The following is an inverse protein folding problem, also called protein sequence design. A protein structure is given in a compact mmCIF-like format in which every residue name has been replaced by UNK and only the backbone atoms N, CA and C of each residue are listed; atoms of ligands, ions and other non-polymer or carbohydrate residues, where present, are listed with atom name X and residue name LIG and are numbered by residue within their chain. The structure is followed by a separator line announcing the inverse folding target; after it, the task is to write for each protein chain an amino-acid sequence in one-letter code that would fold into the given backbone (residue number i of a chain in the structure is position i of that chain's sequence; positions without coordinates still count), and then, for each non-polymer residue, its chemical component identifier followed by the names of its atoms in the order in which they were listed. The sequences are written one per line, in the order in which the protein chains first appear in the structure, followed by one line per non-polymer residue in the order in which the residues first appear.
data_IF_740639023145
#
_entry.id   IF_740639023145
#
_cell.length_a   1.000
_cell.length_b   1.000
_cell.length_c   1.000
_cell.angle_alpha   90.00
_cell.angle_beta   90.00
_cell.angle_gamma   90.00
#
_symmetry.space_group_name_H-M   'P 1'
#
loop_
_entity.id
_entity.type
_entity.pdbx_description
1 polymer ?
#
# COMPACT_ATOMS: atom_id res chain seq x y z
N UNK A 1 1.98 9.76 -12.39
CA UNK A 1 0.62 8.60 -12.19
C UNK A 1 -0.01 9.26 -10.90
N UNK A 2 -1.06 8.64 -10.99
CA UNK A 2 -1.81 9.22 -9.81
C UNK A 2 -2.57 8.02 -9.74
N UNK A 3 -2.52 7.64 -7.81
CA UNK A 3 -2.64 6.74 -7.06
C UNK A 3 -3.63 7.06 -5.94
N UNK A 4 -4.35 6.64 -5.38
CA UNK A 4 -4.87 6.81 -3.66
C UNK A 4 -4.74 6.34 -2.71
N UNK A 5 -4.24 6.36 -1.60
CA UNK A 5 -3.84 5.88 -0.24
C UNK A 5 -4.50 6.02 0.19
N UNK A 6 -5.46 5.09 1.01
CA UNK A 6 -6.25 5.64 2.01
C UNK A 6 -7.19 6.49 1.70
N UNK A 7 -7.81 6.62 0.17
CA UNK A 7 -8.56 8.08 0.10
C UNK A 7 -7.69 9.28 -0.66
N UNK A 8 -6.53 9.65 -0.46
CA UNK A 8 -6.47 10.28 -0.64
C UNK A 8 -5.39 10.48 -1.74
N UNK A 9 -5.53 11.24 -2.81
CA UNK A 9 -4.96 11.78 -3.81
C UNK A 9 -3.42 11.98 -3.82
N UNK A 10 -2.47 10.74 -4.23
CA UNK A 10 -1.40 10.72 -4.66
C UNK A 10 -0.40 10.34 -6.04
N UNK A 11 0.44 11.39 -5.94
CA UNK A 11 1.64 11.34 -7.46
C UNK A 11 2.25 10.59 -7.03
N UNK A 12 2.85 9.30 -7.84
CA UNK A 12 3.40 8.88 -8.45
C UNK A 12 4.60 9.16 -9.79
N UNK A 13 6.00 9.04 -9.77
CA UNK A 13 6.62 9.70 -10.69
C UNK A 13 6.63 8.42 -11.33
N UNK A 14 6.78 6.97 -10.70
CA UNK A 14 6.67 6.04 -11.83
C UNK A 14 6.15 4.73 -11.63
N UNK A 15 5.64 3.73 -12.39
CA UNK A 15 5.56 2.79 -11.18
C UNK A 15 6.38 1.61 -10.38
N UNK A 16 5.75 1.41 -9.83
CA UNK A 16 7.22 0.36 -8.56
C UNK A 16 5.93 -0.53 -8.11
N UNK A 17 6.48 -1.64 -7.05
CA UNK A 17 5.70 -2.70 -6.85
C UNK A 17 5.30 -2.31 -5.69
N UNK A 18 4.16 -3.12 -5.03
CA UNK A 18 3.30 -2.52 -3.55
C UNK A 18 4.53 -2.82 -2.60
N UNK A 19 5.51 -4.02 -2.90
CA UNK A 19 6.44 -3.96 -1.71
C UNK A 19 7.39 -2.80 -1.40
N UNK A 20 7.91 -2.63 -2.47
CA UNK A 20 9.06 -1.44 -2.54
C UNK A 20 8.06 -0.15 -2.11
N UNK A 21 6.89 0.31 -2.42
CA UNK A 21 6.02 1.32 -1.98
C UNK A 21 5.90 1.33 -1.29
N UNK A 22 5.31 0.61 -0.35
CA UNK A 22 5.02 0.36 1.28
C UNK A 22 6.27 0.39 2.30
N UNK A 23 7.37 -0.37 2.03
CA UNK A 23 9.28 0.04 2.83
C UNK A 23 9.16 1.21 2.62
N UNK A 24 9.11 2.50 1.18
CA UNK A 24 9.44 3.22 1.53
C UNK A 24 8.57 4.33 1.88
N UNK A 25 7.56 4.45 2.14
CA UNK A 25 6.24 5.02 2.52
C UNK A 25 5.76 5.01 3.73
N UNK A 26 5.76 3.52 4.31
CA UNK A 26 5.12 2.97 5.51
C UNK A 26 6.33 2.13 6.42
N UNK A 27 7.46 2.60 5.88
CA UNK A 27 8.41 2.20 7.10
C UNK A 27 8.75 2.30 8.32
N UNK A 28 7.62 3.03 9.09
CA UNK A 28 7.28 3.32 10.17
C UNK A 28 6.47 2.48 10.86
N UNK A 29 5.78 1.94 9.79
CA UNK A 29 4.88 0.98 10.80
C UNK A 29 5.32 -0.35 10.97
N UNK A 30 4.87 -0.79 12.25
CA UNK A 30 5.33 -2.10 12.29
C UNK A 30 5.10 -3.02 11.48
N UNK A 31 5.56 -4.59 11.82
CA UNK A 31 4.95 -5.35 10.27
C UNK A 31 3.51 -5.73 10.93
N UNK A 32 2.71 -4.89 11.69
CA UNK A 32 1.22 -5.06 12.27
C UNK A 32 0.18 -4.31 11.34
N UNK A 33 0.51 -4.72 9.92
CA UNK A 33 -0.63 -3.74 9.65
C UNK A 33 -0.99 -4.35 8.22
N UNK A 34 -2.24 -4.36 7.80
CA UNK A 34 -2.64 -5.05 6.54
C UNK A 34 -3.35 -4.05 5.23
N UNK A 35 -3.06 -4.61 4.27
CA UNK A 35 -2.96 -3.98 3.13
C UNK A 35 -4.25 -4.41 1.81
N UNK A 36 -5.16 -3.40 1.43
CA UNK A 36 -5.90 -3.79 0.48
C UNK A 36 -5.69 -3.10 -0.70
N UNK A 37 -5.64 -3.51 -1.82
CA UNK A 37 -5.28 -3.08 -2.64
C UNK A 37 -6.75 -3.05 -3.83
N UNK A 38 -6.83 -2.19 -4.21
CA UNK A 38 -8.30 -1.93 -4.82
C UNK A 38 -9.52 -3.20 -4.46
N UNK A 39 -9.51 -2.39 -3.44
CA UNK A 39 -10.40 -3.03 -2.92
C UNK A 39 -10.16 -4.53 -2.29
N UNK A 40 -9.36 -5.21 -2.60
CA UNK A 40 -9.58 -6.33 -2.02
C UNK A 40 -7.94 -6.64 -1.33
N UNK A 41 -7.79 -7.16 -0.33
CA UNK A 41 -7.00 -7.64 0.77
C UNK A 41 -6.19 -8.41 0.03
N UNK A 42 -4.64 -8.01 0.36
CA UNK A 42 -3.50 -8.58 -0.17
C UNK A 42 -2.68 -9.63 0.72
N UNK A 43 -2.14 -10.71 1.07
CA UNK A 43 -1.46 -11.12 1.58
C UNK A 43 -0.14 -10.65 1.26
N UNK A 44 0.68 -10.25 2.88
CA UNK A 44 2.37 -9.81 2.67
C UNK A 44 3.26 -10.84 1.57
N UNK A 45 3.09 -11.68 1.20
CA UNK A 45 3.30 -12.66 0.49
C UNK A 45 3.32 -12.43 -1.16
N UNK A 46 2.03 -11.67 -0.96
CA UNK A 46 2.13 -11.00 -2.35
C UNK A 46 2.54 -9.74 -2.70
N UNK A 47 3.30 -8.91 -1.39
CA UNK A 47 3.19 -7.60 -1.95
C UNK A 47 4.59 -7.99 -3.28
N UNK A 48 5.32 -8.41 -3.58
CA UNK A 48 6.42 -8.31 -3.97
C UNK A 48 5.74 -8.66 -6.15
N UNK A 49 5.07 -9.06 -5.78
CA UNK A 49 4.07 -9.71 -7.28
C UNK A 49 3.44 -8.47 -7.93
N UNK A 50 2.69 -7.45 -7.27
CA UNK A 50 1.73 -6.65 -6.96
C UNK A 50 2.73 -5.60 -7.61
N UNK A 51 2.31 -4.95 -9.16
CA UNK A 51 2.49 -3.63 -9.76
C UNK A 51 1.83 -2.67 -9.40
N UNK A 52 2.26 -1.53 -9.03
CA UNK A 52 1.16 -0.49 -8.94
C UNK A 52 1.12 0.46 -10.18
N UNK A 53 -0.25 1.26 -10.92
CA UNK A 53 -0.51 1.25 -11.88
C UNK A 53 -1.27 2.40 -11.57
N UNK A 54 -1.62 3.45 -12.76
CA UNK A 54 -2.35 5.13 -12.58
C UNK A 54 -3.72 4.39 -12.10
N UNK A 55 -4.56 4.95 -11.36
CA UNK A 55 -5.83 4.94 -10.63
C UNK A 55 -5.55 3.78 -9.94
N UNK A 56 -4.37 3.27 -9.12
CA UNK A 56 -5.09 2.32 -8.60
C UNK A 56 -5.35 2.57 -6.57
N UNK A 57 -5.96 1.88 -5.90
CA UNK A 57 -6.09 2.05 -4.45
C UNK A 57 -5.55 1.62 -3.74
N UNK A 58 -4.81 1.54 -2.60
CA UNK A 58 -3.81 1.53 -1.45
C UNK A 58 -4.79 1.84 -0.48
N UNK A 59 -5.27 0.34 0.64
CA UNK A 59 -5.52 1.19 1.59
C UNK A 59 -4.62 0.05 2.66
N UNK A 60 -4.17 0.93 3.85
CA UNK A 60 -3.12 0.85 4.47
C UNK A 60 -3.52 0.84 5.58
N UNK A 61 -3.60 -0.52 6.97
CA UNK A 61 -4.40 0.08 8.02
C UNK A 61 -3.78 -0.74 9.43
N UNK A 62 -3.54 -0.09 10.13
CA UNK A 62 -2.89 -0.12 11.34
C UNK A 62 -3.35 -1.26 12.14
N UNK A 63 -2.71 -2.35 12.57
CA UNK A 63 -3.65 -3.38 13.48
C UNK A 63 -2.86 -2.47 15.22
N UNK A 64 -3.55 -2.01 15.75
CA UNK A 64 -3.25 -1.17 17.02
C UNK A 64 -3.96 -1.83 18.21
N UNK A 65 -3.22 -3.20 18.50
CA UNK A 65 -3.93 -3.66 20.03
C UNK A 65 -4.12 -2.58 20.82
N UNK A 66 -4.97 -2.69 21.36
CA UNK A 66 -4.89 -1.48 22.73
C UNK A 66 -5.48 -0.30 22.57
N UNK A 67 -5.58 -0.18 21.40
CA UNK A 67 -5.97 1.35 21.01
C UNK A 67 -4.91 1.91 21.04
#
# INVERSE_FOLDING_TARGET
MIIFINGDKTKLNKTTSLEKFLKKNFSNLSSSYAVAFNNEFVPRSSYQDIIINDGDKIEVVSAQPGG
#
